data_IF_011957608216
#
_entry.id   IF_011957608216
#
_cell.length_a   1.000
_cell.length_b   1.000
_cell.length_c   1.000
_cell.angle_alpha   90.00
_cell.angle_beta   90.00
_cell.angle_gamma   90.00
#
_symmetry.space_group_name_H-M   'P 1'
#
loop_
_entity.id
_entity.type
_entity.pdbx_description
1 polymer ?
#
# COMPACT_ATOMS: atom_id res chain seq x y z
N UNK A 1 14.10 14.49 2.00
CA UNK A 1 13.44 14.94 2.98
C UNK A 1 12.66 15.75 3.93
N UNK A 2 12.31 15.95 4.56
CA UNK A 2 12.33 17.44 5.32
C UNK A 2 10.58 17.65 6.43
N UNK A 3 10.56 18.52 7.11
CA UNK A 3 9.76 18.85 8.03
C UNK A 3 8.60 18.54 7.56
N UNK A 4 7.54 17.31 7.84
CA UNK A 4 5.94 17.03 7.59
C UNK A 4 6.28 16.96 6.17
N UNK A 5 7.30 16.85 4.63
CA UNK A 5 6.93 16.78 3.72
C UNK A 5 8.19 15.51 3.75
N UNK A 6 7.97 14.78 2.37
CA UNK A 6 8.69 14.18 1.67
C UNK A 6 8.75 14.16 -0.28
N UNK A 7 9.82 14.21 -1.06
CA UNK A 7 10.21 14.62 -2.30
C UNK A 7 10.05 12.93 -3.05
N UNK A 8 9.96 12.90 -3.85
CA UNK A 8 10.89 11.43 -5.04
C UNK A 8 10.87 12.15 -6.10
N UNK A 9 12.07 11.36 -6.72
CA UNK A 9 12.56 11.74 -7.74
C UNK A 9 12.66 10.64 -8.67
N UNK A 10 11.78 10.02 -9.46
CA UNK A 10 12.63 9.04 -10.62
C UNK A 10 13.13 9.63 -11.96
N UNK A 11 14.13 9.34 -12.59
CA UNK A 11 14.42 9.64 -14.02
C UNK A 11 14.54 8.47 -14.79
N UNK A 12 14.38 8.60 -16.22
CA UNK A 12 14.76 7.82 -17.33
C UNK A 12 15.86 8.24 -17.93
N UNK A 13 16.51 7.93 -18.85
CA UNK A 13 17.33 9.32 -19.72
C UNK A 13 16.74 10.10 -20.65
N UNK A 14 15.21 9.79 -20.62
CA UNK A 14 14.82 10.99 -21.22
C UNK A 14 13.72 11.93 -20.76
N UNK A 15 13.43 11.17 -19.61
CA UNK A 15 11.90 11.64 -18.64
C UNK A 15 12.35 11.83 -16.81
N UNK A 16 11.83 12.55 -16.65
CA UNK A 16 11.82 12.91 -14.98
C UNK A 16 10.53 13.13 -14.23
N UNK A 17 10.24 12.58 -13.67
CA UNK A 17 8.97 12.64 -12.42
C UNK A 17 9.43 13.20 -10.88
N UNK A 18 8.52 14.21 -10.43
CA UNK A 18 8.72 14.30 -8.99
C UNK A 18 7.18 14.19 -8.63
N UNK A 19 7.66 13.58 -7.44
CA UNK A 19 6.14 13.43 -6.21
C UNK A 19 5.99 13.82 -4.92
N UNK A 20 5.43 15.05 -4.16
CA UNK A 20 5.88 15.38 -3.27
C UNK A 20 4.45 15.09 -2.38
N UNK A 21 4.69 14.83 -1.11
CA UNK A 21 3.66 14.24 -0.60
C UNK A 21 4.04 15.23 0.88
N UNK A 22 3.05 16.21 1.47
CA UNK A 22 2.96 16.82 2.25
C UNK A 22 1.48 16.33 3.29
N UNK A 23 1.26 17.76 4.01
CA UNK A 23 0.07 17.44 5.04
C UNK A 23 -1.05 18.45 4.12
N UNK A 24 -2.22 17.76 4.35
CA UNK A 24 -3.48 18.36 3.20
C UNK A 24 -3.60 19.55 4.21
N UNK A 25 -4.18 20.70 3.51
CA UNK A 25 -4.28 21.62 4.74
C UNK A 25 -5.96 21.96 3.92
N UNK A 26 -6.66 21.07 3.77
CA UNK A 26 -7.88 20.56 3.35
C UNK A 26 -8.37 21.27 2.17
N UNK A 27 -7.39 21.48 1.11
CA UNK A 27 -8.33 22.23 0.35
C UNK A 27 -8.22 21.28 -1.40
N UNK A 28 -7.71 19.81 -1.40
CA UNK A 28 -7.27 19.05 -1.86
C UNK A 28 -8.50 18.64 -2.22
N UNK A 29 -8.94 18.22 -3.85
CA UNK A 29 -10.34 17.21 -4.40
C UNK A 29 -9.25 15.84 -4.35
N UNK A 30 -10.34 15.53 -4.82
CA UNK A 30 -10.10 13.82 -5.47
C UNK A 30 -9.80 13.65 -6.78
N UNK A 31 -9.43 14.64 -7.44
CA UNK A 31 -9.35 14.77 -8.94
C UNK A 31 -8.02 14.41 -9.37
N UNK A 32 -7.85 13.46 -10.00
CA UNK A 32 -6.37 12.59 -10.58
C UNK A 32 -5.85 13.39 -12.08
N UNK A 33 -6.84 14.47 -12.24
CA UNK A 33 -6.29 15.14 -13.74
C UNK A 33 -6.02 16.57 -13.65
N UNK A 34 -6.28 16.93 -12.53
CA UNK A 34 -6.72 18.69 -12.53
C UNK A 34 -5.01 19.24 -12.06
N UNK A 35 -4.74 19.94 -12.98
CA UNK A 35 -3.42 20.71 -13.35
C UNK A 35 -3.96 21.69 -12.19
N UNK A 36 -2.80 21.96 -11.03
CA UNK A 36 -2.15 23.15 -10.42
C UNK A 36 -1.42 23.83 -10.52
N UNK A 37 -0.75 24.91 -10.47
CA UNK A 37 0.29 25.62 -10.56
C UNK A 37 1.39 24.95 -9.23
N UNK A 38 2.72 25.10 -9.77
CA UNK A 38 3.49 24.42 -9.06
C UNK A 38 3.82 25.06 -8.00
N UNK A 39 3.43 26.68 -7.91
CA UNK A 39 4.09 27.68 -7.42
C UNK A 39 2.86 27.61 -5.82
N UNK A 40 2.11 26.45 -5.87
CA UNK A 40 1.32 25.79 -4.25
C UNK A 40 2.40 24.71 -3.85
N UNK A 41 3.71 24.32 -4.39
CA UNK A 41 4.14 23.19 -4.08
C UNK A 41 5.63 23.95 -3.48
N UNK A 42 5.94 25.01 -4.16
CA UNK A 42 7.25 25.69 -3.27
C UNK A 42 7.33 25.72 -2.06
N UNK A 43 5.57 26.60 -0.99
CA UNK A 43 6.33 26.70 -0.06
C UNK A 43 6.76 25.49 0.99
N UNK A 44 6.44 24.42 0.70
CA UNK A 44 6.53 22.73 1.08
C UNK A 44 7.81 22.57 1.31
N UNK A 45 8.72 23.03 0.26
CA UNK A 45 9.64 22.60 0.10
C UNK A 45 11.21 24.16 0.59
N UNK A 46 10.30 24.76 1.39
CA UNK A 46 11.30 25.99 2.08
C UNK A 46 12.11 25.90 2.86
N UNK A 47 13.48 26.52 2.23
CA UNK A 47 14.93 26.26 3.15
C UNK A 47 15.50 25.15 2.96
N UNK A 48 15.08 24.04 2.10
CA UNK A 48 15.71 22.75 1.26
C UNK A 48 16.67 23.11 0.34
N UNK A 49 17.05 22.21 -0.02
CA UNK A 49 18.35 22.17 -1.26
C UNK A 49 17.72 22.79 -2.05
N UNK A 50 18.82 24.03 -2.73
CA UNK A 50 18.03 24.63 -4.01
C UNK A 50 17.38 23.90 -5.24
N UNK A 51 18.40 22.63 -5.61
CA UNK A 51 17.91 21.94 -6.23
C UNK A 51 16.88 21.30 -6.43
N UNK A 52 16.03 21.28 -5.28
CA UNK A 52 14.69 20.62 -5.26
C UNK A 52 13.78 21.29 -5.70
N UNK A 53 13.46 23.26 -5.37
CA UNK A 53 13.13 24.00 -5.86
C UNK A 53 12.95 24.09 -7.17
N UNK A 54 14.07 24.05 -7.87
CA UNK A 54 14.35 23.79 -9.40
C UNK A 54 13.83 22.80 -10.02
N UNK A 55 13.89 21.65 -10.11
CA UNK A 55 13.04 20.43 -9.99
C UNK A 55 11.90 20.86 -10.37
N UNK A 56 11.13 21.27 -9.61
CA UNK A 56 9.44 22.11 -9.23
C UNK A 56 9.20 22.64 -10.21
N UNK A 57 9.89 23.48 -10.69
CA UNK A 57 9.59 24.85 -11.55
C UNK A 57 9.83 23.90 -12.96
N UNK A 58 10.64 22.85 -13.39
CA UNK A 58 11.11 22.65 -14.35
C UNK A 58 9.76 21.57 -15.44
N UNK A 59 8.65 21.70 -14.20
CA UNK A 59 7.50 20.74 -15.06
C UNK A 59 6.91 21.37 -16.13
N UNK A 60 7.04 21.07 -17.06
CA UNK A 60 6.27 21.74 -18.52
C UNK A 60 5.13 22.61 -18.15
N UNK A 61 5.29 23.76 -19.07
CA UNK A 61 3.85 24.45 -18.44
C UNK A 61 4.14 25.16 -17.38
N UNK A 62 4.73 24.71 -15.97
CA UNK A 62 4.43 25.15 -14.85
C UNK A 62 3.28 24.89 -14.03
N UNK A 63 2.66 23.57 -14.11
CA UNK A 63 1.80 22.91 -13.78
C UNK A 63 1.82 21.07 -13.11
N UNK A 64 1.58 21.00 -12.48
CA UNK A 64 1.55 19.74 -11.84
C UNK A 64 -0.06 19.01 -11.33
N UNK A 65 -0.42 17.81 -10.99
CA UNK A 65 -1.50 17.21 -10.44
C UNK A 65 -1.06 17.49 -8.66
N UNK A 66 -2.13 17.95 -7.79
CA UNK A 66 -2.06 17.95 -6.91
C UNK A 66 -3.46 17.25 -6.44
N UNK A 67 -3.26 15.99 -5.47
CA UNK A 67 -4.80 14.45 -5.24
C UNK A 67 -4.46 14.76 -4.02
N UNK A 68 -5.62 14.49 -3.10
CA UNK A 68 -6.02 14.15 -2.11
C UNK A 68 -5.29 12.48 -1.66
N UNK A 69 -4.39 12.30 -0.82
CA UNK A 69 -4.59 10.84 -0.95
C UNK A 69 -5.59 10.42 0.46
N UNK A 70 -6.12 9.61 -0.44
CA UNK A 70 -7.76 8.74 0.21
C UNK A 70 -7.57 7.73 1.11
N UNK A 71 -6.97 7.23 1.81
CA UNK A 71 -7.05 5.57 2.75
C UNK A 71 -7.83 5.82 3.76
N UNK A 72 -8.48 4.64 3.19
CA UNK A 72 -9.28 3.19 3.80
C UNK A 72 -9.04 2.50 4.85
N UNK A 73 -9.80 2.17 5.66
CA UNK A 73 -9.64 0.88 6.50
C UNK A 73 -9.71 -0.51 5.55
N UNK A 74 -8.97 -1.41 6.02
CA UNK A 74 -9.02 -2.69 5.64
C UNK A 74 -10.38 -3.48 5.96
N UNK A 75 -10.48 -4.21 4.98
CA UNK A 75 -12.07 -5.24 4.94
C UNK A 75 -11.47 -6.46 4.91
N UNK A 76 -12.26 -7.22 5.73
CA UNK A 76 -12.43 -8.45 5.85
C UNK A 76 -12.91 -9.41 4.69
N UNK A 77 -14.50 -8.17 4.52
CA UNK A 77 -14.89 -9.12 3.09
C UNK A 77 -15.00 -7.98 1.72
N UNK A 78 -14.43 -8.38 0.55
CA UNK A 78 -14.64 -7.80 -0.41
C UNK A 78 -15.77 -8.22 -1.50
N UNK A 79 -16.17 -9.51 -1.26
CA UNK A 79 -17.53 -10.33 -2.10
C UNK A 79 -18.62 -9.79 -1.66
N UNK A 80 -19.49 -9.65 -2.79
CA UNK A 80 -20.96 -9.73 -1.98
C UNK A 80 -21.81 -10.85 -1.41
N UNK A 81 -22.66 -10.56 -0.58
CA UNK A 81 -23.80 -11.75 0.16
C UNK A 81 -23.33 -13.37 -0.90
N UNK A 82 -23.83 -13.20 -2.35
CA UNK A 82 -23.67 -14.55 -2.91
C UNK A 82 -22.68 -15.30 -3.48
N UNK A 83 -21.47 -13.97 -3.07
CA UNK A 83 -20.13 -14.24 -3.93
C UNK A 83 -20.40 -14.42 -5.53
N UNK A 84 -20.77 -13.67 -6.12
CA UNK A 84 -21.00 -13.49 -7.82
C UNK A 84 -20.16 -11.89 -7.88
N UNK A 85 -19.76 -11.18 -7.64
CA UNK A 85 -19.36 -9.49 -7.54
C UNK A 85 -18.30 -9.60 -6.49
N UNK A 86 -16.78 -9.20 -6.82
CA UNK A 86 -15.69 -9.02 -6.16
C UNK A 86 -15.20 -7.86 -6.46
N UNK A 87 -14.46 -6.91 -5.18
CA UNK A 87 -13.98 -5.57 -5.94
C UNK A 87 -12.52 -6.36 -5.66
N UNK A 88 -11.61 -5.48 -5.82
CA UNK A 88 -10.16 -5.63 -5.70
C UNK A 88 -9.54 -4.92 -6.73
N UNK A 89 -8.27 -4.71 -6.49
CA UNK A 89 -7.41 -3.15 -6.43
C UNK A 89 -7.84 -2.46 -5.51
N UNK A 90 -7.96 -1.17 -6.05
CA UNK A 90 -8.14 0.15 -5.33
C UNK A 90 -9.45 0.14 -4.74
N UNK A 91 -10.67 -0.37 -5.56
CA UNK A 91 -11.94 -0.53 -4.92
C UNK A 91 -12.18 -1.40 -4.08
N UNK A 92 -11.08 -2.28 -3.23
CA UNK A 92 -11.04 -3.51 -2.53
C UNK A 92 -10.37 -2.87 -0.79
N UNK A 93 -8.98 -2.08 -1.82
CA UNK A 93 -7.91 -1.51 -1.03
C UNK A 93 -7.55 -0.14 -1.24
N UNK A 94 -7.05 0.44 -0.47
CA UNK A 94 -6.48 1.73 -1.06
C UNK A 94 -5.06 1.85 -0.39
N UNK A 95 -4.25 2.62 -1.26
CA UNK A 95 -2.61 2.21 -0.85
C UNK A 95 -2.27 3.61 -0.44
N UNK A 96 -1.37 3.96 0.19
CA UNK A 96 -0.29 4.97 0.45
C UNK A 96 0.77 4.82 -0.66
N UNK A 97 0.97 6.05 -1.46
CA UNK A 97 2.28 5.87 -2.34
C UNK A 97 3.94 5.49 -1.73
N UNK A 98 3.45 5.76 -0.29
CA UNK A 98 4.89 5.13 0.54
C UNK A 98 5.02 3.78 0.35
N UNK A 99 3.81 2.83 0.09
CA UNK A 99 3.83 1.55 -0.12
C UNK A 99 4.72 1.19 -0.94
N UNK A 100 4.67 1.24 -1.84
CA UNK A 100 5.36 0.75 -3.23
C UNK A 100 4.28 -0.55 -3.64
N UNK A 101 3.13 -0.81 -3.07
CA UNK A 101 2.79 -1.91 -3.65
C UNK A 101 1.23 -1.84 -4.42
N UNK A 102 0.27 -1.03 -4.29
CA UNK A 102 -1.23 -0.78 -4.50
C UNK A 102 -0.88 -1.45 -6.09
N UNK A 103 -0.64 -1.36 -7.27
CA UNK A 103 -0.70 -2.09 -8.07
C UNK A 103 0.30 -3.56 -8.09
N UNK A 104 0.92 -3.38 -7.49
CA UNK A 104 1.57 -4.83 -7.18
C UNK A 104 -0.18 -5.69 -6.73
N UNK A 105 -0.16 -5.28 -5.92
CA UNK A 105 -1.58 -6.20 -5.15
C UNK A 105 -2.35 -6.17 -5.88
N UNK A 106 -3.02 -5.12 -6.40
CA UNK A 106 -4.03 -5.44 -7.65
C UNK A 106 -3.95 -6.20 -8.68
N UNK A 107 -2.55 -6.66 -9.35
CA UNK A 107 -2.10 -8.14 -9.79
C UNK A 107 -2.04 -8.96 -9.20
N UNK A 108 -1.54 -9.34 -8.30
CA UNK A 108 -1.73 -10.34 -6.86
C UNK A 108 -3.45 -10.70 -7.29
N UNK A 109 -3.88 -9.97 -6.73
CA UNK A 109 -5.14 -10.25 -6.91
C UNK A 109 -5.83 -11.00 -8.20
N UNK A 110 -5.46 -10.36 -9.21
CA UNK A 110 -5.74 -11.01 -10.23
C UNK A 110 -5.53 -12.28 -10.91
N UNK A 111 -4.07 -12.60 -10.37
CA UNK A 111 -3.35 -13.89 -10.49
C UNK A 111 -4.04 -14.87 -9.82
N UNK A 112 -4.72 -14.52 -8.54
CA UNK A 112 -4.93 -15.00 -7.09
C UNK A 112 -6.76 -15.82 -7.71
N UNK A 113 -7.18 -14.58 -7.92
CA UNK A 113 -8.79 -15.20 -8.60
C UNK A 113 -8.35 -15.78 -9.56
N UNK A 114 -8.30 -15.61 -10.76
CA UNK A 114 -8.40 -16.63 -12.17
C UNK A 114 -8.28 -17.92 -11.53
N UNK A 115 -6.52 -18.23 -10.95
CA UNK A 115 -6.39 -19.23 -10.26
C UNK A 115 -7.38 -20.00 -9.49
N UNK A 116 -7.82 -19.28 -8.25
CA UNK A 116 -9.56 -19.98 -7.46
C UNK A 116 -10.06 -19.99 -8.85
N UNK A 117 -10.80 -19.08 -9.43
CA UNK A 117 -11.93 -19.45 -10.66
C UNK A 117 -11.88 -20.89 -11.30
N UNK A 118 -10.22 -20.74 -11.63
CA UNK A 118 -10.13 -22.13 -12.46
C UNK A 118 -10.19 -23.40 -11.64
N UNK A 119 -9.34 -23.42 -10.54
CA UNK A 119 -9.50 -25.08 -9.50
C UNK A 119 -11.41 -25.16 -8.81
N UNK A 120 -11.96 -24.29 -8.91
CA UNK A 120 -13.62 -23.89 -8.60
C UNK A 120 -14.29 -25.28 -9.35
N UNK A 121 -14.07 -24.48 -11.20
CA UNK A 121 -14.67 -24.76 -12.20
C UNK A 121 -15.99 -24.03 -12.59
N UNK A 122 -16.65 -24.90 -13.42
CA UNK A 122 -17.60 -23.06 -13.85
C UNK A 122 -18.53 -23.38 -12.64
N UNK A 123 -18.97 -24.40 -12.12
CA UNK A 123 -20.17 -24.61 -11.14
C UNK A 123 -20.45 -24.10 -9.91
N UNK A 124 -18.69 -23.62 -9.20
CA UNK A 124 -18.52 -23.23 -8.14
C UNK A 124 -17.75 -21.95 -7.88
N UNK A 125 -18.36 -20.96 -9.08
CA UNK A 125 -17.85 -19.72 -8.52
C UNK A 125 -18.02 -19.28 -7.56
N UNK A 126 -18.75 -19.08 -6.78
CA UNK A 126 -19.20 -18.15 -5.22
C UNK A 126 -18.38 -19.08 -4.15
N UNK A 127 -17.77 -20.23 -4.50
CA UNK A 127 -16.37 -21.09 -3.26
C UNK A 127 -14.67 -20.22 -4.01
N UNK A 128 -14.69 -20.19 -5.45
CA UNK A 128 -13.16 -19.31 -5.78
C UNK A 128 -13.38 -18.49 -5.06
N UNK A 129 -14.43 -16.87 -5.28
CA UNK A 129 -14.52 -16.05 -4.70
C UNK A 129 -14.10 -16.13 -2.80
N UNK A 130 -14.58 -16.80 -2.33
CA UNK A 130 -14.55 -16.63 -0.97
C UNK A 130 -13.09 -17.12 -0.68
N UNK A 131 -12.35 -18.14 -1.78
CA UNK A 131 -11.26 -18.37 -1.35
C UNK A 131 -10.12 -17.44 -1.52
N UNK A 132 -10.66 -16.83 -2.99
CA UNK A 132 -9.91 -16.00 -3.13
C UNK A 132 -9.69 -14.60 -2.25
N UNK A 133 -10.75 -13.97 -1.95
CA UNK A 133 -11.01 -12.62 -0.63
C UNK A 133 -10.30 -13.66 0.81
N UNK A 134 -10.53 -14.54 1.27
CA UNK A 134 -9.06 -15.41 2.55
C UNK A 134 -8.14 -15.33 1.94
N UNK A 135 -7.20 -15.57 0.86
CA UNK A 135 -6.36 -15.58 0.64
C UNK A 135 -5.70 -14.31 0.35
N UNK A 136 -6.20 -13.54 0.41
CA UNK A 136 -5.86 -12.20 -0.34
C UNK A 136 -6.00 -11.07 1.10
N UNK A 137 -7.23 -11.03 1.87
CA UNK A 137 -7.31 -9.85 2.47
C UNK A 137 -6.37 -9.81 3.57
N UNK A 138 -5.71 -10.53 4.44
CA UNK A 138 -4.69 -10.34 5.81
C UNK A 138 -3.62 -9.75 5.26
N UNK A 139 -3.38 -10.31 3.62
CA UNK A 139 -1.54 -9.80 3.16
C UNK A 139 -2.11 -8.48 2.78
N UNK A 140 -3.38 -7.85 2.13
CA UNK A 140 -3.25 -6.62 1.65
C UNK A 140 -2.80 -5.78 3.18
N UNK A 141 -3.82 -5.88 4.47
CA UNK A 141 -3.83 -5.22 5.01
C UNK A 141 -2.83 -5.12 6.04
N UNK A 142 -2.02 -6.29 5.82
CA UNK A 142 -0.67 -6.30 6.23
C UNK A 142 0.37 -4.92 5.50
N UNK A 143 0.61 -5.28 4.10
CA UNK A 143 0.70 -4.27 3.12
C UNK A 143 0.17 -2.60 2.98
N UNK A 144 -1.03 -2.55 3.43
CA UNK A 144 -1.48 -0.87 3.72
C UNK A 144 -0.60 -0.66 5.08
N UNK A 145 -0.30 -1.09 6.42
CA UNK A 145 -0.04 -1.23 7.22
C UNK A 145 1.41 -0.65 6.68
N UNK A 146 2.26 -1.62 6.21
CA UNK A 146 3.78 -1.05 5.91
C UNK A 146 3.67 0.29 5.49
N UNK A 147 2.84 0.86 4.36
CA UNK A 147 2.96 1.78 3.56
C UNK A 147 2.85 3.04 4.74
N UNK A 148 1.79 2.79 5.86
CA UNK A 148 1.80 3.87 6.81
C UNK A 148 3.36 3.82 7.91
N UNK A 149 4.01 3.27 7.94
CA UNK A 149 4.70 2.71 8.60
C UNK A 149 6.18 3.52 7.74
N UNK A 150 6.36 3.34 6.66
CA UNK A 150 7.24 4.18 5.70
C UNK A 150 6.55 5.21 5.38
N UNK A 151 5.60 5.87 5.67
CA UNK A 151 5.11 7.50 5.67
C UNK A 151 5.67 8.00 6.71
N UNK A 152 5.60 7.34 7.82
CA UNK A 152 5.67 7.66 9.41
C UNK A 152 7.42 8.21 9.55
N UNK A 153 7.97 7.31 9.00
CA UNK A 153 9.25 7.05 9.32
C UNK A 153 9.99 8.46 8.41
N UNK A 154 9.57 8.23 6.60
CA UNK A 154 9.82 9.83 6.24
C UNK A 154 9.34 11.12 6.79
N UNK A 155 8.41 11.12 7.49
CA UNK A 155 7.83 12.55 7.91
C UNK A 155 8.22 12.65 9.22
N UNK A 156 9.09 11.70 9.84
CA UNK A 156 9.25 12.12 11.13
C UNK A 156 11.05 11.47 11.53
N UNK A 157 11.75 11.59 10.48
CA UNK A 157 13.34 10.79 10.12
C UNK A 157 14.21 11.35 11.34
N UNK A 158 14.53 10.63 12.27
CA UNK A 158 15.70 10.69 12.51
C UNK A 158 17.22 10.55 11.74
N UNK A 159 17.44 11.69 11.85
CA UNK A 159 18.75 11.86 10.71
C UNK A 159 20.23 11.35 11.47
N UNK A 160 20.26 11.36 13.05
CA UNK A 160 21.31 10.72 13.87
C UNK A 160 20.82 8.80 13.72
N UNK A 161 19.91 8.87 13.55
CA UNK A 161 20.15 7.46 13.13
C UNK A 161 19.94 6.79 11.93
N UNK A 162 19.71 7.65 10.73
CA UNK A 162 20.11 7.45 9.54
C UNK A 162 21.22 7.74 9.47
N UNK A 163 21.93 8.57 9.40
CA UNK A 163 23.53 8.92 8.94
C UNK A 163 24.11 7.36 9.20
N UNK A 164 24.00 6.80 10.12
CA UNK A 164 24.73 5.51 10.61
C UNK A 164 23.79 4.83 9.57
N UNK A 165 22.71 4.45 9.11
CA UNK A 165 22.50 3.31 8.74
C UNK A 165 21.36 3.89 7.56
N UNK A 166 22.07 4.37 6.22
CA UNK A 166 20.88 5.21 5.46
C UNK A 166 20.40 4.17 4.18
N UNK A 167 20.67 2.74 4.65
CA UNK A 167 19.93 1.91 4.22
C UNK A 167 18.57 1.78 4.02
N UNK A 168 17.49 1.80 5.19
CA UNK A 168 16.67 1.59 5.99
C UNK A 168 15.50 2.38 5.47
N UNK A 169 16.42 3.56 4.67
CA UNK A 169 15.43 4.50 3.62
C UNK A 169 14.91 3.78 2.13
N UNK A 170 15.72 2.87 1.99
CA UNK A 170 15.82 2.17 0.76
C UNK A 170 14.88 1.17 1.07
N UNK A 171 14.97 -0.02 2.16
CA UNK A 171 14.02 -0.95 2.00
C UNK A 171 12.44 -0.86 2.46
N UNK A 172 11.90 -0.04 1.11
CA UNK A 172 10.29 0.29 1.61
C UNK A 172 9.38 -0.96 1.43
N UNK A 173 9.78 -2.27 0.59
CA UNK A 173 9.13 -3.49 0.56
C UNK A 173 10.10 -4.50 1.16
N UNK A 174 9.22 -5.11 1.89
CA UNK A 174 9.80 -6.53 2.51
C UNK A 174 9.85 -8.03 1.46
N UNK A 175 10.61 -8.67 1.76
CA UNK A 175 11.02 -9.57 0.86
C UNK A 175 9.92 -11.00 0.97
N UNK A 176 8.81 -10.60 1.85
CA UNK A 176 7.41 -11.26 1.97
C UNK A 176 6.19 -10.88 0.86
N UNK A 177 6.58 -9.43 0.51
CA UNK A 177 5.85 -8.97 -0.69
C UNK A 177 6.60 -9.29 -2.07
N UNK A 178 8.34 -9.18 -2.41
CA UNK A 178 9.01 -9.43 -3.02
C UNK A 178 9.46 -10.48 -4.00
N UNK A 179 8.61 -11.31 -3.00
CA UNK A 179 9.48 -12.52 -3.17
C UNK A 179 8.06 -14.11 -3.13
N UNK A 180 7.04 -13.56 -3.65
CA UNK A 180 5.82 -14.06 -3.35
C UNK A 180 4.97 -14.37 -4.89
N UNK A 181 4.63 -15.77 -4.47
CA UNK A 181 3.75 -16.14 -5.91
C UNK A 181 2.54 -16.53 -5.83
N UNK A 182 1.50 -15.50 -6.55
CA UNK A 182 -0.23 -15.44 -5.56
C UNK A 182 -0.68 -16.30 -6.54
N UNK A 183 -0.12 -16.59 -7.24
CA UNK A 183 -0.51 -18.01 -8.26
C UNK A 183 -0.43 -19.35 -7.87
N UNK A 184 0.47 -19.11 -7.69
CA UNK A 184 1.19 -21.15 -6.93
C UNK A 184 0.29 -21.22 -5.32
N UNK A 185 0.93 -19.88 -5.07
CA UNK A 185 0.17 -20.19 -3.69
C UNK A 185 -1.53 -20.34 -3.53
N UNK A 186 -2.51 -19.88 -4.30
CA UNK A 186 -3.37 -19.67 -4.52
C UNK A 186 -3.78 -22.00 -4.76
N UNK A 187 -2.41 -22.00 -6.06
CA UNK A 187 -2.76 -23.42 -6.01
C UNK A 187 -2.60 -24.42 -4.77
N UNK A 188 -1.46 -24.35 -4.03
CA UNK A 188 -0.89 -25.02 -3.43
C UNK A 188 -2.01 -25.32 -1.89
N UNK A 189 -3.02 -24.24 -1.79
CA UNK A 189 -4.28 -23.65 -1.18
C UNK A 189 -5.23 -23.71 -0.68
N UNK A 190 -5.50 -23.73 -2.17
CA UNK A 190 -6.86 -23.99 -2.61
C UNK A 190 -8.00 -24.66 -1.95
N UNK A 191 -7.11 -25.80 -1.88
CA UNK A 191 -8.18 -26.92 -1.08
C UNK A 191 -8.44 -26.92 0.35
N UNK A 192 -7.55 -26.87 0.92
CA UNK A 192 -7.43 -26.43 2.52
C UNK A 192 -8.37 -25.05 2.56
N UNK A 193 -8.21 -24.43 2.00
CA UNK A 193 -9.30 -23.00 2.07
C UNK A 193 -10.19 -23.27 1.95
N UNK A 194 -10.71 -23.81 0.60
CA UNK A 194 -12.13 -24.47 0.42
C UNK A 194 -12.93 -25.65 1.63
N UNK A 195 -12.17 -26.05 2.17
CA UNK A 195 -12.46 -27.21 3.34
C UNK A 195 -12.99 -26.38 4.71
N UNK A 196 -11.83 -25.22 4.74
CA UNK A 196 -11.97 -24.48 5.96
C UNK A 196 -13.35 -23.40 5.59
N UNK A 197 -13.57 -22.95 4.46
CA UNK A 197 -14.66 -22.33 4.33
C UNK A 197 -15.73 -23.20 4.60
N UNK A 198 -15.95 -24.67 3.95
CA UNK A 198 -17.14 -25.68 4.10
C UNK A 198 -17.40 -26.24 5.15
N UNK A 199 -16.47 -26.96 5.58
CA UNK A 199 -16.34 -27.50 6.95
C UNK A 199 -15.93 -26.98 8.57
N UNK A 200 -15.60 -26.00 8.40
CA UNK A 200 -14.82 -25.08 9.52
C UNK A 200 -13.29 -25.64 9.73
N UNK A 201 -12.60 -26.57 8.80
CA UNK A 201 -11.39 -27.09 9.34
C UNK A 201 -10.22 -26.06 9.65
N UNK A 202 -9.26 -26.14 10.57
CA UNK A 202 -8.40 -25.19 10.31
C UNK A 202 -7.52 -24.69 9.08
N UNK A 203 -7.32 -23.38 9.64
CA UNK A 203 -6.35 -23.07 8.18
C UNK A 203 -6.02 -21.69 8.45
N UNK A 204 -4.82 -21.52 8.47
CA UNK A 204 -3.95 -20.26 8.60
C UNK A 204 -3.41 -19.69 7.18
N UNK A 205 -3.45 -18.92 6.70
CA UNK A 205 -2.32 -17.93 5.99
C UNK A 205 -1.58 -18.11 6.53
N UNK A 206 -0.02 -18.23 5.53
CA UNK A 206 1.39 -18.42 5.46
C UNK A 206 2.13 -17.33 4.77
N UNK A 207 0.99 -16.95 3.88
CA UNK A 207 1.50 -15.73 2.40
C UNK A 207 1.47 -14.00 3.14
N UNK A 208 1.05 -13.93 4.45
CA UNK A 208 1.42 -12.68 5.50
C UNK A 208 3.10 -12.67 5.53
N UNK A 209 3.20 -11.40 7.16
CA UNK A 209 4.30 -11.09 7.29
C UNK A 209 4.92 -12.13 8.24
N UNK A 210 6.48 -12.84 7.74
CA UNK A 210 6.70 -13.83 9.20
C UNK A 210 6.55 -13.48 10.39
N UNK A 211 6.34 -14.36 10.91
CA UNK A 211 6.69 -14.14 12.60
C UNK A 211 5.19 -13.58 12.79
N UNK A 212 4.84 -12.43 12.10
CA UNK A 212 3.62 -11.63 12.58
C UNK A 212 2.03 -11.94 12.85
N UNK A 213 1.57 -12.05 13.29
CA UNK A 213 0.01 -12.83 13.86
C UNK A 213 -1.06 -11.36 13.46
N UNK A 214 -1.58 -12.04 12.06
CA UNK A 214 -2.58 -10.19 11.92
C UNK A 214 -3.52 -9.78 13.01
N UNK A 215 -3.79 -8.72 12.89
CA UNK A 215 -4.65 -7.91 14.33
C UNK A 215 -5.35 -7.05 13.25
N UNK A 216 -6.50 -6.81 13.46
CA UNK A 216 -7.52 -5.76 12.21
C UNK A 216 -7.27 -4.60 13.08
N UNK A 217 -6.77 -3.49 12.43
CA UNK A 217 -6.30 -2.16 12.56
C UNK A 217 -7.58 -1.46 11.56
N UNK A 218 -7.63 0.11 12.11
CA UNK A 218 -8.19 1.14 11.60
C UNK A 218 -7.23 2.18 11.34
N UNK A 219 -7.44 3.19 10.14
CA UNK A 219 -6.70 4.33 9.60
C UNK A 219 -6.54 5.15 11.14
N UNK A 220 -7.46 5.44 11.58
CA UNK A 220 -7.96 6.35 12.91
C UNK A 220 -7.04 5.66 14.14
N UNK A 221 -7.28 4.41 14.20
CA UNK A 221 -5.59 3.89 15.27
C UNK A 221 -4.43 4.91 14.90
N UNK A 222 -3.78 4.45 13.55
CA UNK A 222 -2.74 4.69 13.22
C UNK A 222 -2.69 5.78 12.82
N UNK A 223 -3.00 6.76 12.93
CA UNK A 223 -3.16 8.43 12.76
C UNK A 223 -3.20 8.54 14.14
N UNK A 224 -4.16 8.18 15.17
CA UNK A 224 -3.62 8.80 16.51
C UNK A 224 -2.66 7.94 17.07
N UNK A 225 -2.23 7.46 17.05
CA UNK A 225 -0.57 6.85 17.17
C UNK A 225 0.50 7.92 16.73
N UNK A 226 0.12 8.10 15.29
CA UNK A 226 1.29 8.77 14.83
C UNK A 226 1.34 10.31 15.67
N UNK A 227 0.16 10.81 16.03
CA UNK A 227 -0.44 12.15 16.78
C UNK A 227 0.30 11.86 18.46
N UNK A 228 0.16 10.91 18.55
CA UNK A 228 0.82 10.56 20.01
C UNK A 228 2.40 10.65 19.82
N UNK A 229 3.40 10.73 19.00
CA UNK A 229 4.22 10.09 18.54
C UNK A 229 4.64 8.37 18.98
N UNK A 230 3.97 7.57 19.05
CA UNK A 230 4.21 6.51 19.44
C UNK A 230 4.61 5.57 18.31
N UNK A 231 5.76 4.81 18.10
CA UNK A 231 6.32 4.16 17.37
C UNK A 231 5.41 2.87 17.02
N UNK A 232 4.89 2.92 15.65
CA UNK A 232 4.13 1.62 15.11
C UNK A 232 5.67 0.12 15.20
N UNK A 233 5.65 0.16 16.68
CA UNK A 233 6.51 -1.84 16.38
C UNK A 233 5.28 -3.00 16.09
N UNK A 234 5.70 -3.72 15.29
CA UNK A 234 4.73 -4.64 15.19
C UNK A 234 5.92 -6.05 15.43
N UNK A 235 5.19 -7.31 15.50
CA UNK A 235 5.56 -8.29 15.50
C UNK A 235 6.25 -8.97 14.24
N UNK A 236 7.34 -10.00 14.07
CA UNK A 236 7.37 -10.28 12.46
C UNK A 236 8.25 -9.41 12.04
N UNK A 237 9.04 -10.13 10.70
CA UNK A 237 9.80 -9.57 9.73
C UNK A 237 8.96 -8.92 8.69
N UNK A 238 9.43 -8.04 8.91
CA UNK A 238 9.26 -7.04 7.69
C UNK A 238 9.89 -6.33 6.73
N UNK A 239 10.78 -6.85 6.74
CA UNK A 239 12.01 -6.46 5.78
C UNK A 239 12.30 -7.58 4.61
#
# INVERSE_FOLDING_TARGET
MGPGAHIIVAKTKDEMVFMLTHKDNGNAEEEWTKQTSIEHALPYVKGWKPYISEVIKSAPGGEAVDFRLMWRNPRETWASPKARVIQIGDAAHTFLPTSASGATMALEDSYSLAACLQLSGKSNAPLAVRVHNLLRAERVACAQRMGFKTRELYHNTNWDVMDKDPTRLTKMVGRWVTDHDPEQYAYDNYGKCANHIVSGAPFKNTNGVPGYTYQPWTVQELLAAAERGEPIVDEGDWS
#
